data_IF_511602505811
#
_entry.id   IF_511602505811
#
_cell.length_a   1.000
_cell.length_b   1.000
_cell.length_c   1.000
_cell.angle_alpha   90.00
_cell.angle_beta   90.00
_cell.angle_gamma   90.00
#
_symmetry.space_group_name_H-M   'P 1'
#
loop_
_entity.id
_entity.type
_entity.pdbx_description
1 polymer ?
#
# COMPACT_ATOMS: atom_id res chain seq x y z
N UNK A 1 -11.16 -27.28 -9.94
CA UNK A 1 -9.83 -27.11 -10.35
C UNK A 1 -9.62 -25.24 -10.33
N UNK A 2 -10.40 -24.23 -10.32
CA UNK A 2 -10.35 -22.77 -10.48
C UNK A 2 -10.17 -22.01 -9.05
N UNK A 3 -11.03 -22.54 -8.20
CA UNK A 3 -11.17 -22.53 -6.87
C UNK A 3 -10.03 -22.56 -6.23
N UNK A 4 -8.88 -23.87 -6.20
CA UNK A 4 -7.72 -23.98 -5.95
C UNK A 4 -6.45 -22.78 -6.35
N UNK A 5 -6.66 -22.80 -8.09
CA UNK A 5 -6.15 -22.23 -8.80
C UNK A 5 -5.86 -20.27 -8.10
N UNK A 6 -7.07 -20.14 -7.94
CA UNK A 6 -7.46 -18.77 -7.09
C UNK A 6 -6.95 -18.66 -5.74
N UNK A 7 -7.02 -19.40 -4.93
CA UNK A 7 -6.53 -19.37 -3.50
C UNK A 7 -4.71 -19.35 -3.31
N UNK A 8 -4.54 -20.28 -4.38
CA UNK A 8 -2.95 -20.55 -4.06
C UNK A 8 -2.45 -18.89 -4.77
N UNK A 9 -2.69 -18.59 -5.72
CA UNK A 9 -2.30 -17.56 -6.54
C UNK A 9 -2.48 -16.32 -5.71
N UNK A 10 -3.30 -16.17 -4.65
CA UNK A 10 -3.49 -14.98 -3.75
C UNK A 10 -2.53 -15.34 -2.28
N UNK A 11 -2.41 -16.87 -2.45
CA UNK A 11 -0.95 -17.09 -1.39
C UNK A 11 0.34 -17.12 -1.47
N UNK A 12 0.66 -17.15 -3.06
CA UNK A 12 1.82 -16.96 -3.47
C UNK A 12 2.12 -15.01 -3.88
N UNK A 13 1.37 -14.42 -3.80
CA UNK A 13 0.94 -13.08 -3.64
C UNK A 13 1.42 -12.69 -2.63
N UNK A 14 0.99 -12.94 -1.53
CA UNK A 14 1.28 -12.72 -0.36
C UNK A 14 2.45 -13.20 0.35
N UNK A 15 2.93 -14.01 -0.17
CA UNK A 15 4.65 -14.20 0.07
C UNK A 15 5.25 -13.43 -0.18
N UNK A 16 5.02 -12.74 -1.68
CA UNK A 16 5.78 -12.13 -2.26
C UNK A 16 5.66 -10.18 -1.75
N UNK A 17 4.48 -10.03 -1.35
CA UNK A 17 4.40 -8.71 -0.69
C UNK A 17 5.03 -9.12 0.99
N UNK A 18 5.52 -10.06 1.64
CA UNK A 18 6.39 -10.20 2.70
C UNK A 18 7.54 -10.58 2.32
N UNK A 19 8.15 -10.74 1.08
CA UNK A 19 9.66 -10.75 0.55
C UNK A 19 9.43 -9.37 0.66
N UNK A 20 8.78 -8.80 -0.03
CA UNK A 20 9.41 -7.21 -0.39
C UNK A 20 9.58 -6.21 1.16
N UNK A 21 8.52 -6.77 2.06
CA UNK A 21 9.06 -6.24 3.45
C UNK A 21 10.43 -6.74 3.80
N UNK A 22 10.49 -8.12 3.81
CA UNK A 22 11.47 -8.86 4.46
C UNK A 22 12.87 -8.17 4.37
N UNK A 23 12.83 -8.00 2.45
CA UNK A 23 14.28 -7.83 1.74
C UNK A 23 14.54 -6.00 1.84
N UNK A 24 13.35 -5.41 2.46
CA UNK A 24 13.53 -3.72 2.51
C UNK A 24 14.61 -3.21 2.80
N UNK A 25 15.54 -3.38 3.46
CA UNK A 25 16.88 -2.50 3.38
C UNK A 25 18.03 -2.76 2.52
N UNK A 26 17.63 -4.18 1.52
CA UNK A 26 18.62 -4.62 0.75
C UNK A 26 18.18 -4.53 -0.56
N UNK A 27 16.98 -4.07 -0.88
CA UNK A 27 16.38 -4.20 -1.92
C UNK A 27 16.28 -1.91 -2.62
N UNK A 28 15.80 -1.41 -1.33
CA UNK A 28 15.89 -0.18 -1.20
C UNK A 28 16.46 0.90 -0.45
N UNK A 29 16.39 2.50 -0.84
CA UNK A 29 17.65 2.89 -0.44
C UNK A 29 16.52 3.79 0.36
N UNK A 30 17.01 3.39 1.69
CA UNK A 30 16.19 4.10 2.64
C UNK A 30 16.80 4.21 4.03
N UNK A 31 17.06 5.80 4.37
CA UNK A 31 18.34 5.89 5.71
C UNK A 31 17.43 5.72 6.78
N UNK A 32 16.03 6.38 6.62
CA UNK A 32 15.03 6.41 7.69
C UNK A 32 15.20 5.31 8.69
N UNK A 33 14.83 3.74 7.90
CA UNK A 33 14.89 2.73 8.54
C UNK A 33 15.25 2.30 9.66
N UNK A 34 17.16 2.39 9.99
CA UNK A 34 17.32 2.77 11.02
C UNK A 34 17.22 3.81 12.08
N UNK A 35 16.73 5.03 11.93
CA UNK A 35 16.57 6.25 12.01
C UNK A 35 15.03 6.18 13.14
N UNK A 36 14.14 5.56 12.26
CA UNK A 36 12.74 4.93 12.92
C UNK A 36 12.95 3.83 14.09
N UNK A 37 14.10 3.21 14.13
CA UNK A 37 14.18 1.81 15.01
C UNK A 37 15.40 2.23 16.18
N UNK A 38 15.79 3.25 16.39
CA UNK A 38 16.71 3.90 17.66
C UNK A 38 15.54 4.34 17.61
N UNK A 39 15.47 4.21 19.75
CA UNK A 39 14.64 4.90 20.59
C UNK A 39 14.93 6.58 19.96
N UNK A 40 13.37 6.56 20.47
CA UNK A 40 13.17 8.54 19.86
C UNK A 40 13.72 9.15 20.43
N UNK A 41 15.32 9.66 20.82
CA UNK A 41 15.62 10.77 21.39
C UNK A 41 16.82 10.84 20.69
N UNK A 42 17.84 10.60 20.17
CA UNK A 42 18.99 10.97 20.20
C UNK A 42 19.78 10.80 18.73
N UNK A 43 19.36 10.49 17.54
CA UNK A 43 19.85 10.85 16.37
C UNK A 43 19.81 11.82 15.45
N UNK A 44 20.60 12.30 15.09
CA UNK A 44 20.31 13.69 14.60
C UNK A 44 19.44 12.72 12.86
N UNK A 45 18.56 13.41 12.30
CA UNK A 45 17.97 13.12 11.04
C UNK A 45 19.72 12.74 10.13
N UNK A 46 19.06 11.87 9.39
CA UNK A 46 20.39 10.58 8.50
C UNK A 46 20.22 11.94 7.51
N UNK A 47 21.14 12.48 6.47
CA UNK A 47 21.51 13.59 5.62
C UNK A 47 21.09 11.76 4.37
N UNK A 48 20.06 12.52 3.34
CA UNK A 48 19.48 11.90 2.65
C UNK A 48 19.67 12.08 0.91
N UNK A 49 19.63 11.56 0.18
CA UNK A 49 19.89 11.90 -1.30
C UNK A 49 18.55 11.66 -1.98
N UNK A 50 17.75 13.17 -1.84
CA UNK A 50 16.42 13.82 -2.18
C UNK A 50 15.59 12.55 -3.70
N UNK A 51 16.50 12.50 -4.56
CA UNK A 51 16.04 12.17 -5.50
C UNK A 51 16.09 10.55 -5.82
N UNK A 52 17.29 10.14 -5.19
CA UNK A 52 16.94 8.99 -4.76
C UNK A 52 16.41 8.44 -4.08
N UNK A 53 15.74 8.91 -2.87
CA UNK A 53 14.87 8.31 -1.71
C UNK A 53 13.44 8.99 -2.61
N UNK A 54 13.42 9.91 -3.53
CA UNK A 54 12.07 9.56 -4.22
C UNK A 54 11.88 8.25 -4.97
N UNK A 55 12.32 7.88 -5.90
CA UNK A 55 12.62 6.70 -6.97
C UNK A 55 12.38 5.75 -5.89
N UNK A 56 13.18 5.34 -5.04
CA UNK A 56 13.15 4.22 -3.97
C UNK A 56 11.72 4.44 -3.53
N UNK A 57 11.29 5.17 -2.73
CA UNK A 57 9.56 5.36 -2.49
C UNK A 57 8.85 4.82 -3.86
N UNK A 58 9.18 6.09 -4.89
CA UNK A 58 8.17 5.89 -5.92
C UNK A 58 8.13 3.60 -6.39
N UNK A 59 9.73 3.49 -6.52
CA UNK A 59 9.53 1.87 -6.93
C UNK A 59 8.75 0.67 -6.07
N UNK A 60 8.82 0.92 -4.58
CA UNK A 60 8.85 0.45 -3.88
C UNK A 60 6.98 0.40 -3.86
N UNK A 61 6.61 1.74 -3.91
CA UNK A 61 5.41 2.31 -3.88
C UNK A 61 4.42 0.91 -5.19
N UNK A 62 4.63 1.26 -5.94
CA UNK A 62 4.74 0.82 -7.28
C UNK A 62 4.78 -0.72 -7.16
N UNK A 63 5.26 -1.78 -6.52
CA UNK A 63 5.54 -3.40 -7.27
C UNK A 63 4.53 -3.61 -5.83
N UNK A 64 4.77 -2.65 -4.36
CA UNK A 64 3.44 -3.18 -3.42
C UNK A 64 1.91 -2.80 -4.30
N UNK A 65 1.52 -1.96 -4.84
CA UNK A 65 0.51 -1.47 -5.87
C UNK A 65 0.08 -2.43 -6.42
N UNK A 66 1.04 -2.70 -7.85
CA UNK A 66 0.50 -3.81 -8.79
C UNK A 66 0.46 -5.38 -7.82
N UNK A 67 1.40 -6.11 -6.94
CA UNK A 67 0.79 -7.00 -6.51
C UNK A 67 -0.43 -6.84 -5.84
N UNK A 68 -0.95 -5.85 -5.10
CA UNK A 68 -2.46 -5.62 -4.55
C UNK A 68 -3.40 -5.59 -5.49
N UNK A 69 -3.24 -5.08 -6.47
CA UNK A 69 -4.58 -5.07 -7.69
C UNK A 69 -4.34 -6.27 -8.22
N UNK A 70 -3.22 -6.83 -8.01
CA UNK A 70 -3.21 -8.46 -8.80
C UNK A 70 -4.49 -9.15 -7.82
N UNK A 71 -3.76 -9.31 -6.19
CA UNK A 71 -4.70 -9.70 -5.21
C UNK A 71 -6.04 -9.32 -5.57
N UNK A 72 -6.28 -8.01 -5.49
CA UNK A 72 -7.73 -7.42 -6.20
C UNK A 72 -8.44 -8.32 -7.13
N UNK A 73 -7.84 -8.49 -8.16
CA UNK A 73 -8.39 -9.31 -9.52
C UNK A 73 -8.37 -10.14 -9.28
N UNK A 74 -7.91 -11.25 -8.80
CA UNK A 74 -7.86 -12.73 -8.22
C UNK A 74 -9.61 -12.49 -7.30
N UNK A 75 -9.11 -11.58 -6.53
CA UNK A 75 -10.13 -11.69 -5.35
C UNK A 75 -11.43 -11.48 -5.62
N UNK A 76 -12.13 -10.68 -6.92
CA UNK A 76 -13.06 -10.18 -7.24
C UNK A 76 -13.91 -10.92 -8.83
N UNK A 77 -12.09 -10.95 -9.28
CA UNK A 77 -12.26 -10.99 -10.76
C UNK A 77 -13.05 -10.01 -11.79
N UNK A 78 -12.87 -8.19 -11.06
CA UNK A 78 -14.05 -7.38 -11.46
C UNK A 78 -12.51 -6.55 -12.20
N UNK A 79 -12.64 -6.06 -13.49
CA UNK A 79 -11.76 -5.42 -14.06
C UNK A 79 -12.52 -3.70 -13.75
N UNK A 80 -13.56 -3.30 -13.25
CA UNK A 80 -13.89 -2.39 -12.50
C UNK A 80 -13.23 -1.90 -11.41
N UNK A 81 -13.16 -2.90 -10.46
CA UNK A 81 -13.18 -2.96 -9.03
C UNK A 81 -11.16 -2.30 -9.39
N UNK A 82 -10.81 -3.46 -10.11
CA UNK A 82 -9.28 -3.16 -10.29
C UNK A 82 -9.01 -1.63 -10.57
N UNK A 83 -9.96 -1.09 -11.58
CA UNK A 83 -9.88 0.17 -11.90
C UNK A 83 -9.79 1.40 -11.10
N UNK A 84 -10.84 0.90 -10.81
CA UNK A 84 -11.10 1.66 -9.01
C UNK A 84 -10.05 1.71 -8.19
N UNK A 85 -9.56 0.77 -7.61
CA UNK A 85 -8.44 0.42 -6.83
C UNK A 85 -7.15 1.04 -7.15
N UNK A 86 -6.87 1.03 -8.62
CA UNK A 86 -5.61 1.72 -9.26
C UNK A 86 -5.72 3.32 -9.62
N UNK A 87 -6.96 4.00 -9.42
CA UNK A 87 -7.13 5.16 -9.44
C UNK A 87 -6.78 5.73 -8.05
N UNK A 88 -7.68 5.00 -6.86
CA UNK A 88 -7.16 5.27 -5.46
C UNK A 88 -6.21 4.96 -4.76
N UNK A 89 -5.24 4.01 -5.23
CA UNK A 89 -3.42 3.91 -4.95
C UNK A 89 -3.15 5.41 -5.75
N UNK A 90 -3.17 5.60 -7.02
CA UNK A 90 -2.66 6.68 -8.41
C UNK A 90 -2.75 7.75 -7.09
N UNK A 91 -3.92 8.55 -6.80
CA UNK A 91 -4.40 9.29 -5.81
C UNK A 91 -4.09 9.53 -4.19
N UNK A 92 -3.74 8.20 -4.37
CA UNK A 92 -2.91 7.99 -2.38
C UNK A 92 -1.57 8.06 -2.33
N UNK A 93 -0.70 7.95 -3.54
CA UNK A 93 0.72 8.05 -3.83
C UNK A 93 0.82 9.55 -4.42
N UNK A 94 0.07 10.82 -5.03
CA UNK A 94 0.43 11.83 -5.72
C UNK A 94 -0.08 12.65 -4.31
N UNK A 95 -1.23 12.46 -3.52
CA UNK A 95 -0.98 13.30 -2.30
C UNK A 95 -0.22 12.79 -1.07
N UNK A 96 -0.26 11.84 -0.95
CA UNK A 96 1.00 11.50 0.26
C UNK A 96 2.39 11.58 -0.01
N UNK A 97 2.90 11.64 -1.19
CA UNK A 97 4.35 12.07 -1.49
C UNK A 97 4.68 12.73 -1.30
N UNK A 98 3.92 14.54 -1.63
CA UNK A 98 4.46 16.01 -0.93
C UNK A 98 4.14 15.92 0.01
N UNK A 99 3.43 15.21 0.98
CA UNK A 99 3.18 15.30 2.40
C UNK A 99 4.29 15.23 3.06
N UNK A 100 4.75 13.38 2.47
CA UNK A 100 5.58 12.94 3.21
C UNK A 100 7.20 13.65 3.34
N UNK A 101 7.30 14.58 1.85
CA UNK A 101 8.19 14.99 1.62
C UNK A 101 8.25 16.27 2.70
N UNK A 102 6.91 17.26 3.04
CA UNK A 102 7.32 18.44 3.87
C UNK A 102 7.48 17.60 5.34
N UNK A 103 6.51 16.79 5.59
CA UNK A 103 6.61 16.26 7.06
C UNK A 103 8.56 15.72 7.10
N UNK A 104 9.11 15.98 6.46
CA UNK A 104 10.58 15.33 6.54
C UNK A 104 11.30 16.18 6.59
N UNK A 105 11.35 17.26 6.11
CA UNK A 105 11.90 18.71 6.34
C UNK A 105 11.65 19.15 7.92
N UNK A 106 10.64 19.09 8.61
CA UNK A 106 10.05 19.12 10.03
C UNK A 106 9.64 18.22 10.70
N UNK A 107 10.57 17.20 10.66
CA UNK A 107 10.76 15.95 11.09
C UNK A 107 10.81 15.42 12.84
N UNK A 108 11.44 16.82 13.38
CA UNK A 108 11.68 16.57 14.52
C UNK A 108 10.54 17.19 15.61
N UNK A 109 9.29 18.00 14.78
CA UNK A 109 8.26 18.54 14.80
C UNK A 109 6.80 17.47 15.25
N UNK A 110 7.43 16.82 13.91
CA UNK A 110 6.56 15.83 13.18
C UNK A 110 6.51 14.46 13.03
N UNK A 111 7.48 13.45 14.40
CA UNK A 111 8.00 12.76 13.96
C UNK A 111 6.82 11.77 13.40
N UNK A 112 5.87 11.70 14.75
CA UNK A 112 4.62 10.33 14.23
C UNK A 112 4.61 10.51 13.33
N UNK A 113 3.86 11.88 12.66
CA UNK A 113 3.06 11.94 11.41
C UNK A 113 3.84 11.73 10.39
N UNK A 114 5.59 11.41 10.10
CA UNK A 114 5.89 11.33 9.47
C UNK A 114 6.25 9.92 9.30
N UNK A 115 5.98 9.55 10.06
CA UNK A 115 6.52 7.74 10.49
C UNK A 115 4.76 6.95 10.17
N UNK A 116 3.57 7.27 10.19
CA UNK A 116 2.46 7.26 9.99
C UNK A 116 2.52 7.24 8.37
N UNK A 117 2.69 8.40 8.05
CA UNK A 117 2.78 8.45 6.61
C UNK A 117 3.58 7.71 5.79
N UNK A 118 4.78 7.29 6.19
CA UNK A 118 5.74 6.85 5.36
C UNK A 118 5.52 5.43 5.23
N UNK A 119 4.72 5.17 6.51
CA UNK A 119 4.09 3.28 7.04
C UNK A 119 2.60 3.03 5.51
N UNK A 120 2.23 4.39 5.22
CA UNK A 120 1.15 4.16 4.31
C UNK A 120 1.61 4.05 3.15
N UNK A 121 2.33 4.57 2.63
CA UNK A 121 3.23 4.43 1.08
C UNK A 121 3.90 3.60 1.50
N UNK A 122 5.00 2.44 2.39
CA UNK A 122 5.85 1.87 2.14
C UNK A 122 5.18 0.58 2.42
N UNK A 123 3.99 0.34 2.92
CA UNK A 123 3.13 -0.84 3.22
C UNK A 123 2.27 -1.21 2.66
N UNK A 124 1.67 -2.45 2.11
CA UNK A 124 0.57 -2.35 1.62
C UNK A 124 -0.80 -2.79 2.39
N UNK A 125 -0.89 -1.53 3.17
CA UNK A 125 -1.93 -1.20 4.07
C UNK A 125 -3.16 -0.69 3.17
N UNK A 126 -3.41 -0.39 1.73
CA UNK A 126 -4.53 -0.25 1.28
C UNK A 126 -5.21 -1.21 0.44
N UNK A 127 -4.49 -2.29 0.06
CA UNK A 127 -5.03 -3.72 -0.21
C UNK A 127 -5.97 -4.13 0.86
N UNK A 128 -5.45 -3.98 2.34
CA UNK A 128 -6.12 -4.41 3.43
C UNK A 128 -7.91 -3.63 3.63
N UNK A 129 -7.65 -2.41 3.04
CA UNK A 129 -9.02 -1.75 3.17
C UNK A 129 -9.57 -2.04 2.34
N UNK A 130 -8.90 -1.98 1.23
CA UNK A 130 -9.87 -2.56 -0.30
C UNK A 130 -10.80 -3.52 -0.50
N UNK A 131 -10.57 -4.48 -0.01
CA UNK A 131 -11.07 -5.72 0.25
C UNK A 131 -12.37 -5.85 0.83
N UNK A 132 -12.26 -5.29 1.99
CA UNK A 132 -13.97 -5.29 2.82
C UNK A 132 -14.34 -4.26 2.38
N UNK A 133 -14.04 -3.28 2.16
CA UNK A 133 -14.72 -2.27 1.52
C UNK A 133 -15.73 -2.67 0.01
N UNK A 134 -14.68 -3.56 -1.06
CA UNK A 134 -15.36 -3.97 -2.13
C UNK A 134 -16.46 -5.23 -1.90
N UNK A 135 -16.17 -5.80 -1.13
CA UNK A 135 -16.89 -6.84 -0.78
C UNK A 135 -18.35 -6.32 -0.26
N UNK A 136 -18.44 -5.60 0.82
CA UNK A 136 -19.28 -4.53 1.45
C UNK A 136 -20.16 -4.58 0.07
N UNK A 137 -19.32 -3.60 -0.43
CA UNK A 137 -20.11 -3.04 -2.17
C UNK A 137 -20.74 -3.82 -2.56
N UNK A 138 -20.12 -4.91 -2.93
CA UNK A 138 -20.52 -5.83 -3.89
C UNK A 138 -22.10 -6.77 -3.35
N UNK A 139 -21.93 -7.06 -1.84
CA UNK A 139 -23.07 -7.93 -0.97
C UNK A 139 -24.41 -6.75 -1.04
N UNK A 140 -24.01 -5.43 -0.68
CA UNK A 140 -25.01 -4.43 -1.30
C UNK A 140 -26.01 -4.69 -2.72
N UNK A 141 -24.81 -4.42 -3.59
CA UNK A 141 -25.28 -4.56 -4.83
C UNK A 141 -26.24 -5.31 -5.06
N UNK A 142 -25.94 -6.80 -4.78
CA UNK A 142 -26.42 -7.77 -4.87
C UNK A 142 -27.97 -8.08 -4.02
N UNK A 143 -28.13 -7.68 -2.62
CA UNK A 143 -29.64 -7.58 -2.16
C UNK A 143 -30.37 -6.65 -2.94
N UNK A 144 -29.66 -5.16 -2.94
CA UNK A 144 -30.90 -4.34 -4.13
C UNK A 144 -31.51 -5.07 -5.50
N UNK A 145 -30.65 -5.70 -6.12
CA UNK A 145 -30.76 -6.42 -7.29
C UNK A 145 -31.84 -7.23 -6.64
N UNK A 146 -31.73 -7.78 -6.00
CA UNK A 146 -32.71 -8.64 -5.37
C UNK A 146 -34.02 -8.25 -5.13
N UNK A 147 -33.82 -7.36 -4.74
CA UNK A 147 -35.38 -6.71 -3.95
C UNK A 147 -36.25 -5.91 -5.44
N UNK A 148 -35.16 -5.45 -6.36
CA UNK A 148 -36.00 -4.84 -7.35
C UNK A 148 -36.87 -5.92 -8.30
N UNK A 149 -36.28 -7.08 -8.56
CA UNK A 149 -36.63 -8.70 -9.08
C UNK A 149 -37.83 -9.31 -8.71
N UNK A 150 -38.38 -8.89 -7.15
CA UNK A 150 -39.39 -9.42 -6.30
C UNK A 150 -40.55 -8.74 -6.35
N UNK A 151 -40.30 -7.24 -6.75
CA UNK A 151 -41.42 -6.75 -7.19
C UNK A 151 -41.93 -5.96 -8.43
#
# INVERSE_FOLDING_TARGET
>A
MKFVLKYSGIGILCILLILIRAFENELFYDPFIRFFKSEFTRIASPDYNWPVLLLNHFFRYALNAIISLLIIYLFFRDRQIVKVSALIYGIAFILLIPVYFYLLRHLEENYLATFYVRRFLIQPLLVFILIPAFYYQKKRQSAVNESINKS
#
